data_IF_465427173984
#
_entry.id   IF_465427173984
#
_cell.length_a   1.000
_cell.length_b   1.000
_cell.length_c   1.000
_cell.angle_alpha   90.00
_cell.angle_beta   90.00
_cell.angle_gamma   90.00
#
_symmetry.space_group_name_H-M   'P 1'
#
loop_
_entity.id
_entity.type
_entity.pdbx_description
1 polymer ?
#
# COMPACT_ATOMS: atom_id res chain seq x y z
N UNK A 1 2.51 26.57 10.85
CA UNK A 1 3.10 26.34 12.30
C UNK A 1 4.03 25.64 11.79
N UNK A 2 5.21 25.49 13.38
CA UNK A 2 6.17 24.66 13.59
C UNK A 2 5.41 22.98 13.37
N UNK A 3 4.86 22.67 12.44
CA UNK A 3 5.52 21.12 11.73
C UNK A 3 6.38 22.04 11.30
N UNK A 4 7.93 21.04 10.64
CA UNK A 4 6.77 20.21 10.03
C UNK A 4 7.55 18.78 10.53
N UNK A 5 8.13 18.11 9.66
CA UNK A 5 8.01 16.48 9.82
C UNK A 5 8.71 15.35 10.46
N UNK A 6 8.15 15.78 11.58
CA UNK A 6 8.37 14.56 12.88
C UNK A 6 7.52 14.67 13.78
N UNK A 7 7.18 13.83 14.37
CA UNK A 7 7.71 12.17 14.69
C UNK A 7 6.55 11.03 14.44
N UNK A 8 6.90 10.06 13.61
CA UNK A 8 6.33 8.96 12.69
C UNK A 8 5.82 8.94 11.48
N UNK A 9 6.80 9.98 10.54
CA UNK A 9 5.53 10.59 9.35
C UNK A 9 6.19 10.18 7.88
N UNK A 10 5.18 10.86 6.97
CA UNK A 10 5.75 10.47 5.40
C UNK A 10 5.93 11.59 4.79
N UNK A 11 6.79 12.05 4.27
CA UNK A 11 7.08 13.63 3.66
C UNK A 11 6.93 12.78 1.62
N UNK A 12 7.00 11.79 1.58
CA UNK A 12 6.59 11.51 0.33
C UNK A 12 5.58 10.64 -0.16
N UNK A 13 4.61 10.73 -0.83
CA UNK A 13 3.66 9.95 -1.08
C UNK A 13 3.56 10.03 -1.86
N UNK A 14 3.43 8.06 -2.23
CA UNK A 14 3.33 7.07 -3.36
C UNK A 14 1.57 7.69 -4.10
N UNK A 15 1.93 7.69 -5.49
CA UNK A 15 0.74 8.53 -6.12
C UNK A 15 0.41 7.00 -6.92
N UNK A 16 -0.77 6.28 -6.58
CA UNK A 16 -1.04 5.57 -7.68
C UNK A 16 -1.86 6.08 -8.73
N UNK A 17 -1.22 5.64 -9.95
CA UNK A 17 -2.42 5.84 -11.43
C UNK A 17 -2.89 4.70 -11.71
N UNK A 18 -3.98 4.02 -11.57
CA UNK A 18 -4.47 2.77 -12.10
C UNK A 18 -5.68 3.17 -13.14
N UNK A 19 -5.88 2.19 -13.71
CA UNK A 19 -6.83 1.98 -15.05
C UNK A 19 -8.38 2.15 -14.30
N UNK A 20 -8.40 1.55 -13.23
CA UNK A 20 -10.06 1.52 -12.61
C UNK A 20 -9.88 1.78 -11.16
N UNK A 21 -9.82 3.71 -10.99
CA UNK A 21 -9.38 3.90 -9.68
C UNK A 21 -10.80 3.22 -8.12
N UNK A 22 -11.41 3.07 -8.81
CA UNK A 22 -12.84 3.12 -7.71
C UNK A 22 -12.77 1.87 -7.72
N UNK A 23 -12.60 0.43 -8.11
CA UNK A 23 -11.97 -1.03 -8.22
C UNK A 23 -11.03 -1.19 -7.04
N UNK A 24 -9.55 0.08 -7.25
CA UNK A 24 -8.81 -0.27 -6.55
C UNK A 24 -8.74 0.38 -5.24
N UNK A 25 -10.00 1.56 -4.88
CA UNK A 25 -10.15 2.12 -3.25
C UNK A 25 -11.25 0.82 -2.58
N UNK A 26 -12.00 -0.15 -3.34
CA UNK A 26 -12.61 -0.66 -2.77
C UNK A 26 -11.34 -2.15 -2.48
N UNK A 27 -10.40 -2.13 -3.34
CA UNK A 27 -9.49 -3.29 -2.68
C UNK A 27 -8.58 -3.22 -2.23
N UNK A 28 -8.60 -1.85 -1.69
CA UNK A 28 -7.45 -1.37 -0.63
C UNK A 28 -8.04 -1.43 0.83
N UNK A 29 -9.36 -1.13 0.60
CA UNK A 29 -10.61 -1.03 2.16
C UNK A 29 -10.54 -2.49 2.57
N UNK A 30 -11.01 -3.68 1.36
CA UNK A 30 -11.13 -4.77 1.69
C UNK A 30 -9.79 -5.46 2.18
N UNK A 31 -8.59 -5.46 1.54
CA UNK A 31 -7.04 -5.92 1.67
C UNK A 31 -6.45 -5.54 2.75
N UNK A 32 -6.74 -3.95 3.25
CA UNK A 32 -5.36 -3.31 4.08
C UNK A 32 -6.34 -2.95 5.21
N UNK A 33 -7.84 -2.57 4.96
CA UNK A 33 -8.63 -1.36 6.12
C UNK A 33 -8.19 -0.54 5.65
N UNK A 34 -8.01 -0.04 4.70
CA UNK A 34 -7.66 1.17 4.20
C UNK A 34 -8.62 2.40 4.49
N UNK A 35 -8.47 3.69 5.25
CA UNK A 35 -9.40 5.00 5.22
C UNK A 35 -9.66 5.80 4.58
N UNK A 36 -10.95 6.09 3.68
CA UNK A 36 -10.91 7.25 2.55
C UNK A 36 -10.60 8.52 3.59
N UNK A 37 -9.87 9.18 3.29
CA UNK A 37 -9.44 10.63 4.04
C UNK A 37 -10.25 11.64 3.06
N UNK A 38 -9.87 12.22 1.64
CA UNK A 38 -10.68 12.78 0.58
C UNK A 38 -10.96 11.80 -0.73
N UNK A 39 -11.55 12.79 -1.36
CA UNK A 39 -12.11 11.61 -3.02
C UNK A 39 -12.59 13.38 -3.59
N UNK A 40 -12.00 13.20 -5.18
CA UNK A 40 -12.38 13.98 -6.01
C UNK A 40 -12.72 13.43 -7.36
N UNK A 41 -14.14 13.69 -7.62
CA UNK A 41 -14.57 13.36 -8.45
C UNK A 41 -15.25 14.19 -9.86
N UNK A 42 -15.22 13.68 -11.50
CA UNK A 42 -15.61 14.55 -12.40
C UNK A 42 -16.54 13.59 -13.30
N UNK A 43 -17.89 13.88 -13.18
CA UNK A 43 -19.17 13.15 -13.91
C UNK A 43 -19.32 11.79 -13.46
N UNK A 44 -19.11 11.34 -12.23
CA UNK A 44 -18.83 10.01 -11.36
C UNK A 44 -17.83 9.18 -11.15
N UNK A 45 -16.33 9.60 -12.26
CA UNK A 45 -15.08 9.32 -12.46
C UNK A 45 -14.41 9.82 -11.09
N UNK A 46 -13.78 8.95 -10.74
CA UNK A 46 -12.87 9.33 -9.80
C UNK A 46 -11.51 10.01 -10.36
N UNK A 47 -10.83 11.06 -10.03
CA UNK A 47 -9.83 11.95 -10.17
C UNK A 47 -8.48 11.82 -9.77
N UNK A 48 -8.85 11.68 -8.12
CA UNK A 48 -8.00 11.79 -7.15
C UNK A 48 -8.68 11.36 -6.03
N UNK A 49 -8.03 10.37 -5.43
CA UNK A 49 -7.77 10.14 -3.51
C UNK A 49 -7.30 10.16 -3.12
N UNK A 50 -7.07 10.71 -1.56
CA UNK A 50 -6.03 10.29 -0.56
C UNK A 50 -6.58 9.16 0.30
N UNK A 51 -5.93 8.47 0.54
CA UNK A 51 -6.27 7.12 1.78
C UNK A 51 -5.18 6.81 2.58
N UNK A 52 -5.59 6.63 3.73
CA UNK A 52 -4.53 6.33 5.10
C UNK A 52 -4.67 4.76 5.03
N UNK A 53 -3.37 4.02 4.94
CA UNK A 53 -2.93 2.50 4.51
C UNK A 53 -2.00 2.55 5.27
N UNK A 54 -1.84 1.67 6.55
CA UNK A 54 -1.16 1.01 7.97
C UNK A 54 -0.47 2.76 8.52
N UNK A 55 -0.89 3.31 8.46
CA UNK A 55 -0.43 4.29 9.38
C UNK A 55 -0.08 6.11 8.20
N UNK A 56 0.31 5.33 7.03
CA UNK A 56 0.53 6.30 5.87
C UNK A 56 0.19 6.90 5.07
N UNK A 57 0.11 8.04 4.90
CA UNK A 57 -0.86 8.72 3.12
C UNK A 57 -0.66 8.16 2.12
N UNK A 58 -1.30 7.19 0.98
CA UNK A 58 -1.54 7.34 -0.49
C UNK A 58 -2.34 8.46 -1.51
N UNK A 59 -1.97 8.84 -2.31
CA UNK A 59 -2.83 9.03 -3.59
C UNK A 59 -3.46 8.33 -4.30
N UNK A 60 -4.13 8.32 -5.41
CA UNK A 60 -5.00 7.41 -6.30
C UNK A 60 -5.33 8.30 -7.50
N UNK A 61 -5.19 7.87 -8.29
CA UNK A 61 -5.90 8.87 -9.64
C UNK A 61 -5.88 7.79 -11.10
N UNK A 62 -6.66 8.45 -12.02
CA UNK A 62 -6.75 7.49 -13.21
C UNK A 62 -6.12 8.60 -14.36
N UNK A 63 -5.60 7.36 -14.78
CA UNK A 63 -5.26 8.20 -16.04
C UNK A 63 -6.14 9.15 -17.00
N UNK A 64 -6.10 9.90 -17.14
CA UNK A 64 -6.53 10.98 -18.72
C UNK A 64 -5.44 11.68 -19.43
N UNK A 65 -6.16 11.99 -20.92
CA UNK A 65 -5.18 12.35 -21.67
C UNK A 65 -4.19 11.72 -21.88
N UNK A 66 -2.35 12.13 -21.93
CA UNK A 66 -1.48 11.37 -21.91
C UNK A 66 -0.65 11.00 -21.05
N UNK A 67 -1.72 10.53 -19.99
CA UNK A 67 -0.55 9.78 -18.75
C UNK A 67 -1.52 8.59 -18.85
N UNK A 68 -0.82 7.69 -18.70
CA UNK A 68 -1.10 5.93 -18.08
C UNK A 68 -0.93 5.13 -17.19
N UNK A 69 -1.47 4.10 -16.77
CA UNK A 69 -1.42 3.52 -15.64
C UNK A 69 0.01 3.03 -15.56
N UNK A 70 0.68 2.98 -14.03
CA UNK A 70 2.17 2.87 -13.94
C UNK A 70 1.91 1.55 -12.78
N UNK A 71 3.16 1.01 -12.82
CA UNK A 71 3.60 0.08 -11.88
C UNK A 71 3.92 0.84 -10.96
N UNK A 72 3.44 0.59 -9.69
CA UNK A 72 4.25 0.97 -8.35
C UNK A 72 4.64 -0.42 -7.34
N UNK A 73 5.09 -0.62 -6.78
CA UNK A 73 6.10 -1.73 -6.00
C UNK A 73 6.20 -0.72 -4.60
N UNK A 74 5.67 -1.15 -3.32
CA UNK A 74 5.50 -0.70 -2.08
C UNK A 74 6.05 -1.83 -1.07
N UNK A 75 7.00 -1.18 -0.31
CA UNK A 75 7.26 -2.29 0.91
C UNK A 75 6.88 -1.52 2.49
N UNK A 76 6.39 -2.45 2.75
CA UNK A 76 5.35 -1.95 4.22
C UNK A 76 5.39 -3.06 5.42
N UNK A 77 5.74 -2.21 6.33
CA UNK A 77 6.20 -3.10 7.44
C UNK A 77 4.69 -2.86 8.14
N UNK A 78 3.98 -3.70 8.52
CA UNK A 78 2.90 -4.45 9.74
C UNK A 78 3.31 -5.34 10.55
N UNK A 79 2.07 -5.33 11.88
CA UNK A 79 2.41 -6.31 12.43
C UNK A 79 2.46 -7.65 12.43
N UNK A 80 1.61 -8.00 11.56
CA UNK A 80 1.19 -9.58 11.18
C UNK A 80 0.98 -9.23 9.52
N UNK A 81 2.40 -9.69 9.47
CA UNK A 81 2.22 -9.92 7.68
C UNK A 81 1.41 -10.95 6.75
N UNK A 82 1.69 -12.38 7.83
CA UNK A 82 0.96 -13.36 6.90
C UNK A 82 -0.92 -12.87 7.03
N UNK A 83 -1.44 -12.36 7.92
CA UNK A 83 -2.71 -12.28 8.06
C UNK A 83 -3.21 -10.77 7.09
N UNK A 84 -2.24 -10.35 6.96
CA UNK A 84 -2.43 -9.00 5.75
C UNK A 84 -2.39 -9.82 4.43
N UNK A 85 -1.42 -10.33 3.98
CA UNK A 85 -1.26 -11.35 2.95
C UNK A 85 -2.70 -11.85 2.69
N UNK A 86 -3.55 -12.90 3.95
CA UNK A 86 -4.24 -14.04 3.78
C UNK A 86 -5.92 -12.68 3.15
N UNK A 87 -5.76 -11.77 3.84
CA UNK A 87 -6.79 -10.71 3.69
C UNK A 87 -6.49 -9.83 1.99
N UNK A 88 -5.72 -9.78 1.51
CA UNK A 88 -5.34 -9.54 0.79
C UNK A 88 -6.08 -10.50 -0.96
N UNK A 89 -5.46 -12.10 -0.59
CA UNK A 89 -5.51 -12.60 -1.21
C UNK A 89 -7.42 -12.57 -1.45
N UNK A 90 -8.06 -13.05 -0.35
CA UNK A 90 -9.50 -12.83 -0.28
C UNK A 90 -9.71 -11.83 -1.22
N UNK A 91 -9.43 -10.31 -0.81
CA UNK A 91 -9.63 -9.05 -1.71
C UNK A 91 -9.71 -9.27 -3.14
N UNK A 92 -9.07 -10.74 -3.86
CA UNK A 92 -8.57 -10.59 -5.50
C UNK A 92 -7.37 -10.59 -5.54
N UNK A 93 -6.10 -10.58 -4.33
CA UNK A 93 -4.29 -10.32 -4.58
C UNK A 93 -4.41 -11.59 -5.43
N UNK A 94 -3.16 -11.60 -5.92
CA UNK A 94 -2.38 -13.03 -6.16
C UNK A 94 -0.89 -12.94 -5.65
N UNK A 95 -1.20 -14.25 -5.21
CA UNK A 95 0.56 -14.12 -4.47
C UNK A 95 1.47 -15.02 -5.43
N UNK A 96 2.85 -13.40 -4.99
CA UNK A 96 3.90 -13.53 -5.50
C UNK A 96 4.85 -14.87 -4.95
N UNK A 97 5.29 -14.88 -3.44
CA UNK A 97 5.94 -15.36 -2.70
C UNK A 97 5.44 -15.54 -1.43
N UNK A 98 5.14 -16.42 -0.31
CA UNK A 98 4.43 -16.92 0.55
C UNK A 98 5.58 -15.85 2.30
N UNK A 99 4.63 -15.32 2.87
CA UNK A 99 5.47 -15.09 4.50
C UNK A 99 6.64 -15.98 4.73
N UNK A 100 7.75 -15.79 4.34
CA UNK A 100 9.04 -16.12 5.07
C UNK A 100 9.83 -15.48 6.04
N UNK A 101 11.06 -15.81 6.38
CA UNK A 101 11.86 -15.18 7.11
C UNK A 101 13.05 -15.11 6.30
N UNK A 102 13.52 -13.66 6.37
CA UNK A 102 14.90 -13.51 4.84
C UNK A 102 16.36 -13.29 5.73
N UNK A 103 17.37 -13.76 5.70
CA UNK A 103 18.67 -13.74 6.49
C UNK A 103 19.01 -12.46 6.86
N UNK A 104 18.35 -10.93 6.30
CA UNK A 104 18.75 -10.06 5.95
C UNK A 104 17.99 -9.58 7.78
N UNK A 105 17.05 -10.11 8.42
CA UNK A 105 16.34 -9.85 9.43
C UNK A 105 15.07 -9.62 9.72
N UNK A 106 14.26 -9.43 7.83
CA UNK A 106 12.79 -9.25 7.76
C UNK A 106 12.46 -10.67 7.70
N UNK A 107 10.95 -10.48 8.14
CA UNK A 107 10.16 -11.70 7.98
C UNK A 107 9.13 -10.94 6.65
N UNK A 108 8.58 -10.89 5.36
CA UNK A 108 8.15 -10.62 4.34
C UNK A 108 7.35 -11.62 3.03
N UNK A 109 6.53 -11.57 3.05
CA UNK A 109 5.65 -12.32 1.65
C UNK A 109 5.70 -10.99 0.59
N UNK A 110 5.10 -11.36 -0.41
CA UNK A 110 4.80 -10.20 -1.48
C UNK A 110 3.97 -11.06 -2.30
N UNK A 111 2.92 -9.78 -2.35
CA UNK A 111 1.65 -10.13 -3.32
C UNK A 111 1.53 -9.22 -4.60
N UNK A 112 0.72 -9.26 -5.54
CA UNK A 112 0.43 -8.38 -6.81
C UNK A 112 -1.20 -8.11 -6.28
N UNK A 113 -1.79 -6.94 -6.74
CA UNK A 113 -2.71 -6.44 -6.92
C UNK A 113 -3.26 -6.56 -8.52
N UNK A 114 -4.89 -6.78 -8.74
CA UNK A 114 -5.38 -6.50 -10.27
C UNK A 114 -4.76 -5.36 -11.21
N UNK A 115 -4.72 -4.07 -10.08
CA UNK A 115 -4.59 -2.82 -11.28
C UNK A 115 -2.45 -3.07 -11.62
N UNK A 116 -1.77 -3.90 -11.28
CA UNK A 116 -0.68 -4.07 -11.51
C UNK A 116 0.63 -3.86 -10.59
N UNK A 117 0.06 -3.39 -9.65
CA UNK A 117 1.13 -3.36 -8.10
C UNK A 117 1.84 -4.15 -7.61
N UNK A 118 2.35 -3.95 -7.05
CA UNK A 118 2.93 -5.25 -6.16
C UNK A 118 3.36 -4.14 -4.72
N UNK A 119 2.77 -5.42 -3.54
CA UNK A 119 3.51 -4.86 -2.50
C UNK A 119 3.97 -6.05 -1.48
N UNK A 120 5.23 -5.80 -1.16
CA UNK A 120 6.20 -6.31 0.10
C UNK A 120 5.50 -6.20 1.19
N UNK A 121 5.16 -7.40 2.21
CA UNK A 121 4.26 -6.87 3.30
C UNK A 121 5.37 -7.57 4.14
N UNK A 122 5.79 -6.95 5.46
CA UNK A 122 6.66 -7.15 5.96
C UNK A 122 6.89 -7.08 7.37
N UNK A 123 7.40 -7.54 8.52
CA UNK A 123 7.53 -6.95 9.57
C UNK A 123 9.42 -7.42 10.04
N UNK A 124 9.79 -6.68 11.06
CA UNK A 124 10.70 -6.62 11.85
C UNK A 124 11.16 -8.37 12.66
N UNK A 125 12.21 -9.12 12.02
CA UNK A 125 12.06 -10.35 13.35
C UNK A 125 13.02 -9.80 13.95
N UNK A 126 13.27 -10.58 14.81
CA UNK A 126 14.12 -10.72 16.77
C UNK A 126 15.26 -10.06 16.62
N UNK A 127 15.97 -11.32 15.44
CA UNK A 127 17.62 -10.94 14.80
C UNK A 127 17.88 -9.22 14.75
N UNK A 128 16.96 -8.69 13.84
CA UNK A 128 17.05 -6.94 13.78
C UNK A 128 17.31 -5.89 14.93
N UNK A 129 15.91 -6.51 15.67
CA UNK A 129 16.15 -5.73 16.85
C UNK A 129 16.87 -5.76 17.85
N UNK A 130 17.91 -6.78 17.88
CA UNK A 130 19.26 -6.52 18.36
C UNK A 130 20.41 -6.10 18.30
N UNK A 131 19.92 -5.66 16.71
CA UNK A 131 21.33 -4.64 15.88
C UNK A 131 21.23 -3.22 16.08
N UNK A 132 19.59 -2.38 16.80
CA UNK A 132 19.99 -0.97 16.97
C UNK A 132 19.45 -0.68 18.27
N UNK A 133 19.79 -1.73 19.36
CA UNK A 133 20.04 -1.42 20.54
C UNK A 133 21.08 -0.93 21.01
#
# INVERSE_FOLDING_TARGET
MSSYIPKGFQAITPYFMVHDADAFLDFLCAAFGAEEISAHREEDRLVHAELRVFGSVIEVGQPKGEFTATRVNLHVYVAQPEDVVDQALRAGATLLYPVTEHEYGEKSGGIADAFGNQWYIACVTDHHKRSIS
#
